data_IF_762605005437
#
_entry.id   IF_762605005437
#
_cell.length_a   1.000
_cell.length_b   1.000
_cell.length_c   1.000
_cell.angle_alpha   90.00
_cell.angle_beta   90.00
_cell.angle_gamma   90.00
#
_symmetry.space_group_name_H-M   'P 1'
#
loop_
_entity.id
_entity.type
_entity.pdbx_description
1 polymer ?
#
# COMPACT_ATOMS: atom_id res chain seq x y z
N UNK A 1 28.66 19.72 -9.63
CA UNK A 1 27.78 18.43 -10.42
C UNK A 1 26.39 19.05 -9.69
N UNK A 2 24.98 19.16 -10.65
CA UNK A 2 24.16 19.29 -10.60
C UNK A 2 23.61 18.47 -10.08
N UNK A 3 22.56 18.60 -9.20
CA UNK A 3 22.15 17.55 -8.63
C UNK A 3 20.81 16.52 -9.72
N UNK A 4 20.82 15.60 -9.40
CA UNK A 4 20.05 14.68 -10.03
C UNK A 4 18.95 15.02 -10.21
N UNK A 5 17.69 15.31 -10.79
CA UNK A 5 16.28 15.53 -11.06
C UNK A 5 15.37 14.45 -10.89
N UNK A 6 14.86 13.69 -9.97
CA UNK A 6 13.87 12.82 -10.90
C UNK A 6 12.06 13.77 -10.07
N UNK A 7 11.76 12.81 -11.50
CA UNK A 7 9.81 13.62 -11.19
C UNK A 7 9.17 12.73 -11.22
N UNK A 8 8.87 12.08 -9.71
CA UNK A 8 7.10 11.35 -9.79
C UNK A 8 5.66 11.88 -9.89
N UNK A 9 5.43 11.49 -11.15
CA UNK A 9 3.99 12.29 -11.99
C UNK A 9 2.88 10.86 -11.18
N UNK A 10 1.68 11.19 -10.81
CA UNK A 10 1.09 10.43 -10.46
C UNK A 10 -0.56 11.52 -10.88
N UNK A 11 -1.18 10.23 -11.31
CA UNK A 11 -2.58 10.91 -11.64
C UNK A 11 -3.81 9.82 -11.12
N UNK A 12 -3.26 8.66 -10.23
CA UNK A 12 -4.35 7.80 -9.78
C UNK A 12 -3.63 7.95 -8.23
N UNK A 13 -2.66 8.53 -7.85
CA UNK A 13 -2.35 8.20 -6.46
C UNK A 13 -2.39 9.71 -5.61
N UNK A 14 -2.62 9.67 -4.29
CA UNK A 14 -2.73 10.85 -3.69
C UNK A 14 -1.14 11.15 -3.31
N UNK A 15 -0.75 12.63 -3.12
CA UNK A 15 0.22 12.80 -2.39
C UNK A 15 0.42 12.54 -1.51
N UNK A 16 0.29 11.52 -0.64
CA UNK A 16 0.49 11.37 0.56
C UNK A 16 0.36 9.75 0.37
N UNK A 17 0.35 9.22 -0.87
CA UNK A 17 0.28 7.69 -0.91
C UNK A 17 2.13 7.41 -0.20
N UNK A 18 1.97 6.25 0.74
CA UNK A 18 2.91 5.89 1.75
C UNK A 18 4.45 4.86 0.57
N UNK A 19 3.89 4.62 -0.81
CA UNK A 19 5.17 4.27 -1.89
C UNK A 19 5.75 5.53 -2.24
N UNK A 20 4.57 6.41 -2.42
CA UNK A 20 5.47 7.38 -3.43
C UNK A 20 6.19 8.42 -2.35
N UNK A 21 5.91 8.68 -1.17
CA UNK A 21 6.37 9.28 -0.19
C UNK A 21 7.93 8.73 0.18
N UNK A 22 7.85 7.39 0.57
CA UNK A 22 9.12 6.51 0.88
C UNK A 22 9.94 6.78 -0.09
N UNK A 23 9.44 6.82 -1.86
CA UNK A 23 10.64 6.89 -2.71
C UNK A 23 11.00 8.52 -2.99
N UNK A 24 10.21 9.24 -2.83
CA UNK A 24 11.06 10.89 -2.40
C UNK A 24 11.47 11.05 -1.40
N UNK A 25 11.56 10.29 0.02
CA UNK A 25 12.43 10.69 0.87
C UNK A 25 13.74 9.51 0.84
N UNK A 26 13.91 8.21 0.50
CA UNK A 26 15.10 7.79 0.23
C UNK A 26 16.01 8.51 -1.12
N UNK A 27 15.85 8.98 -2.06
CA UNK A 27 16.12 9.34 -3.35
C UNK A 27 16.68 11.15 -2.26
N UNK A 28 15.76 11.46 -1.95
CA UNK A 28 16.13 12.50 -1.11
C UNK A 28 17.56 12.67 -0.37
N UNK A 29 17.44 11.83 0.76
CA UNK A 29 18.45 11.61 1.55
C UNK A 29 19.94 11.04 0.53
N UNK A 30 20.12 10.38 -0.66
CA UNK A 30 20.78 10.12 -1.21
C UNK A 30 21.16 11.56 -1.90
N UNK A 31 20.74 12.51 -1.61
CA UNK A 31 21.17 14.05 -2.24
C UNK A 31 21.12 14.26 -4.13
N UNK A 32 19.50 13.58 -4.21
CA UNK A 32 18.44 13.57 -5.27
C UNK A 32 17.65 14.72 -5.23
N UNK A 33 17.18 15.48 -6.05
CA UNK A 33 16.34 16.44 -6.35
C UNK A 33 15.03 15.94 -6.37
N UNK A 34 14.30 15.07 -5.86
CA UNK A 34 12.97 14.21 -5.79
C UNK A 34 12.08 15.02 -5.65
N UNK A 35 11.10 15.53 -6.78
CA UNK A 35 9.52 16.08 -6.18
C UNK A 35 8.28 14.74 -6.52
N UNK A 36 7.09 15.29 -6.10
CA UNK A 36 6.16 14.81 -6.64
C UNK A 36 5.09 15.53 -7.13
N UNK A 37 4.49 15.45 -8.39
CA UNK A 37 3.29 15.80 -8.59
C UNK A 37 2.13 15.06 -9.20
N UNK A 38 0.91 15.64 -8.66
CA UNK A 38 -0.19 14.97 -9.29
C UNK A 38 -1.41 15.58 -9.77
N UNK A 39 -1.55 14.64 -10.92
CA UNK A 39 -2.59 15.63 -11.90
C UNK A 39 -3.63 14.90 -11.71
N UNK A 40 -4.86 16.05 -11.09
CA UNK A 40 -6.12 15.84 -10.89
C UNK A 40 -6.58 16.35 -12.15
N UNK A 41 -7.27 15.28 -12.57
CA UNK A 41 -8.17 14.83 -13.88
C UNK A 41 -9.80 15.26 -13.47
N UNK A 42 -10.26 15.10 -12.13
CA UNK A 42 -11.68 15.28 -11.55
C UNK A 42 -12.19 13.77 -11.65
N UNK A 43 -12.11 12.83 -12.40
CA UNK A 43 -12.89 11.39 -12.91
C UNK A 43 -11.96 10.77 -13.55
N UNK A 44 -12.32 9.54 -13.31
CA UNK A 44 -11.54 8.26 -14.11
C UNK A 44 -11.40 7.78 -15.42
N UNK A 45 -12.82 8.90 -16.10
CA UNK A 45 -12.38 8.93 -17.86
C UNK A 45 -11.53 10.08 -18.51
N UNK A 46 -11.88 11.36 -17.59
CA UNK A 46 -10.43 12.47 -17.66
C UNK A 46 -9.05 11.41 -17.11
N UNK A 47 -9.02 11.30 -16.32
CA UNK A 47 -7.51 10.41 -16.19
C UNK A 47 -6.84 9.42 -17.06
N UNK A 48 -7.60 8.73 -17.85
CA UNK A 48 -6.75 7.95 -19.24
C UNK A 48 -7.23 8.67 -20.43
N UNK A 49 -8.16 9.75 -20.07
CA UNK A 49 -7.62 10.18 -21.43
C UNK A 49 -7.05 11.74 -21.90
N UNK A 50 -6.72 12.56 -20.55
CA UNK A 50 -6.28 13.85 -20.66
C UNK A 50 -5.19 13.29 -19.83
N UNK A 51 -4.93 12.46 -18.58
CA UNK A 51 -3.92 12.53 -17.41
C UNK A 51 -2.50 12.42 -18.46
N UNK A 52 -2.33 11.47 -19.30
CA UNK A 52 -0.86 11.14 -20.10
C UNK A 52 -0.43 12.60 -20.83
N UNK A 53 -1.67 13.52 -21.31
CA UNK A 53 -1.40 14.58 -22.37
C UNK A 53 -0.93 15.67 -21.04
N UNK A 54 -1.31 15.61 -19.96
CA UNK A 54 -0.87 16.60 -19.14
C UNK A 54 0.52 15.99 -18.51
N UNK A 55 0.60 14.83 -18.16
CA UNK A 55 1.84 14.45 -17.58
C UNK A 55 2.93 14.31 -18.73
N UNK A 56 2.50 14.65 -19.74
CA UNK A 56 3.61 14.70 -21.16
C UNK A 56 3.82 16.08 -20.99
N UNK A 57 2.97 17.31 -20.88
CA UNK A 57 3.37 18.75 -20.93
C UNK A 57 4.38 19.02 -18.89
N UNK A 58 4.19 18.36 -18.43
CA UNK A 58 4.85 18.99 -17.42
C UNK A 58 6.38 17.84 -17.46
N UNK A 59 6.47 17.11 -17.75
CA UNK A 59 7.81 16.37 -18.01
C UNK A 59 8.72 17.21 -19.03
N UNK A 60 7.64 17.60 -20.27
CA UNK A 60 8.85 18.57 -20.94
C UNK A 60 8.98 19.87 -20.97
N UNK A 61 8.17 20.49 -19.96
CA UNK A 61 8.23 21.70 -18.79
C UNK A 61 9.27 21.55 -17.82
N UNK A 62 9.01 20.61 -17.04
CA UNK A 62 10.70 20.35 -15.79
C UNK A 62 11.67 20.02 -16.16
N UNK A 63 11.74 19.28 -17.05
CA UNK A 63 12.97 18.87 -17.91
C UNK A 63 13.64 17.82 -16.91
N UNK A 64 13.10 16.78 -16.17
CA UNK A 64 14.01 16.16 -15.32
C UNK A 64 14.92 15.00 -15.96
N UNK A 65 15.77 14.82 -15.55
CA UNK A 65 16.64 13.77 -15.76
C UNK A 65 15.99 12.44 -15.62
N UNK A 66 14.97 12.13 -14.61
CA UNK A 66 14.30 10.61 -14.47
C UNK A 66 13.10 10.98 -14.28
N UNK A 67 12.16 10.26 -14.78
CA UNK A 67 10.68 10.42 -14.30
C UNK A 67 10.83 8.89 -13.58
N UNK A 68 9.36 8.79 -12.77
CA UNK A 68 8.93 7.84 -12.08
C UNK A 68 7.40 7.88 -12.36
N UNK A 69 6.52 6.74 -12.65
CA UNK A 69 5.25 7.03 -13.55
C UNK A 69 4.99 5.30 -12.79
N UNK A 70 3.99 5.64 -11.51
CA UNK A 70 3.48 4.45 -10.79
C UNK A 70 2.25 4.79 -11.00
N UNK A 71 1.50 4.90 -11.83
CA UNK A 71 -0.06 4.49 -12.78
C UNK A 71 0.02 4.13 -14.09
N UNK A 72 -0.51 2.97 -14.18
CA UNK A 72 -0.72 2.29 -15.48
C UNK A 72 -1.04 3.42 -17.03
N UNK A 73 -1.67 3.94 -16.63
CA UNK A 73 -2.24 4.78 -17.89
C UNK A 73 -1.02 5.64 -18.36
N UNK A 74 0.11 5.69 -17.73
CA UNK A 74 1.00 6.72 -17.39
C UNK A 74 2.22 5.64 -18.15
N UNK A 75 2.45 4.00 -17.50
CA UNK A 75 3.40 3.34 -17.80
C UNK A 75 2.84 2.86 -19.58
N UNK A 76 1.86 2.94 -20.01
CA UNK A 76 1.32 2.39 -20.90
C UNK A 76 1.07 3.15 -22.54
N UNK A 77 0.70 4.72 -21.71
CA UNK A 77 0.70 5.23 -23.28
C UNK A 77 1.28 6.44 -23.39
N UNK A 78 2.49 6.66 -22.05
CA UNK A 78 3.14 7.82 -22.20
C UNK A 78 4.23 7.25 -21.96
N UNK A 79 5.31 5.72 -22.15
CA UNK A 79 6.25 6.16 -21.76
C UNK A 79 7.34 5.82 -23.44
N UNK A 80 6.65 5.64 -24.28
CA UNK A 80 6.89 5.65 -25.76
C UNK A 80 7.74 6.60 -26.52
N UNK A 81 7.00 7.73 -25.68
CA UNK A 81 7.02 9.26 -26.10
C UNK A 81 7.93 10.27 -25.52
N UNK A 82 7.70 9.55 -24.21
CA UNK A 82 8.57 10.55 -22.70
C UNK A 82 10.19 10.07 -22.61
N UNK A 83 9.97 8.62 -23.31
CA UNK A 83 11.71 8.04 -23.24
C UNK A 83 12.48 9.25 -24.24
N UNK A 84 12.07 9.65 -25.28
CA UNK A 84 12.64 10.33 -26.16
C UNK A 84 13.05 11.64 -25.60
N UNK A 85 12.76 11.97 -24.50
CA UNK A 85 13.31 13.33 -24.03
C UNK A 85 13.64 12.96 -22.46
N UNK A 86 13.82 11.91 -21.62
CA UNK A 86 14.09 12.04 -20.50
C UNK A 86 14.08 10.38 -20.02
N UNK A 87 14.55 9.97 -19.27
CA UNK A 87 14.67 9.11 -18.79
C UNK A 87 13.28 8.47 -18.30
N UNK A 88 12.92 7.46 -18.41
CA UNK A 88 12.17 6.59 -17.94
C UNK A 88 11.85 5.34 -16.93
N UNK A 89 11.63 5.22 -15.67
CA UNK A 89 11.20 4.32 -14.60
C UNK A 89 9.61 3.67 -14.78
N UNK A 90 9.09 3.01 -14.89
CA UNK A 90 8.06 2.42 -14.65
C UNK A 90 7.82 1.98 -12.71
N UNK A 91 6.94 2.39 -11.95
CA UNK A 91 6.71 1.45 -10.75
C UNK A 91 5.93 0.84 -10.86
N UNK A 92 5.68 -0.75 -10.64
CA UNK A 92 3.99 -1.53 -10.47
C UNK A 92 4.36 -2.06 -9.70
N UNK A 93 3.30 -1.89 -8.52
CA UNK A 93 3.05 -1.98 -7.17
C UNK A 93 1.88 -3.08 -7.53
N UNK A 94 1.01 -3.41 -8.45
CA UNK A 94 -0.23 -4.16 -8.12
C UNK A 94 0.31 -5.22 -9.54
N UNK A 95 -0.79 -6.38 -9.05
CA UNK A 95 -0.57 -7.13 -10.82
C UNK A 95 -1.71 -6.84 -11.59
N UNK A 96 -1.83 -5.83 -12.23
CA UNK A 96 -2.90 -5.16 -13.07
C UNK A 96 -3.93 -6.15 -13.99
N UNK A 97 -3.35 -7.20 -14.24
CA UNK A 97 -3.95 -8.04 -14.96
C UNK A 97 -4.95 -9.04 -13.95
N UNK A 98 -4.54 -9.19 -12.68
CA UNK A 98 -5.34 -9.80 -11.67
C UNK A 98 -6.21 -8.74 -11.18
N UNK A 99 -6.00 -7.30 -10.50
CA UNK A 99 -6.91 -6.29 -10.08
C UNK A 99 -8.27 -6.21 -10.75
N UNK A 100 -7.83 -6.44 -12.45
CA UNK A 100 -9.32 -6.11 -13.02
C UNK A 100 -10.27 -6.83 -12.84
N UNK A 101 -10.31 -8.04 -12.16
CA UNK A 101 -11.60 -8.60 -11.89
C UNK A 101 -12.18 -8.38 -10.61
N UNK A 102 -11.42 -7.58 -9.84
CA UNK A 102 -12.24 -6.85 -8.30
C UNK A 102 -12.52 -5.18 -8.69
N UNK A 103 -12.37 -5.46 -10.59
CA UNK A 103 -13.04 -3.68 -10.24
C UNK A 103 -14.51 -3.75 -10.35
N UNK A 104 -15.53 -3.35 -10.01
CA UNK A 104 -16.89 -2.95 -9.85
C UNK A 104 -17.22 -2.68 -11.07
N UNK A 105 -16.59 -1.43 -11.69
CA UNK A 105 -16.92 -1.19 -12.54
C UNK A 105 -16.85 -1.46 -14.31
N UNK A 106 -15.96 -2.53 -14.18
CA UNK A 106 -15.67 -3.35 -15.19
C UNK A 106 -16.57 -4.89 -15.38
N UNK A 107 -17.72 -4.86 -16.34
CA UNK A 107 -18.62 -5.77 -16.71
C UNK A 107 -17.41 -7.34 -16.54
N UNK A 108 -18.22 -8.41 -16.05
CA UNK A 108 -18.04 -8.98 -16.16
C UNK A 108 -17.27 -10.11 -17.16
N UNK A 109 -17.61 -10.10 -18.08
CA UNK A 109 -17.18 -10.76 -19.85
C UNK A 109 -16.45 -9.86 -20.61
N UNK A 110 -16.35 -8.40 -19.96
CA UNK A 110 -15.53 -7.79 -20.52
C UNK A 110 -13.87 -8.15 -19.29
N UNK A 111 -13.75 -8.50 -18.88
CA UNK A 111 -12.28 -8.76 -17.26
C UNK A 111 -11.55 -9.55 -18.44
N UNK A 112 -11.76 -10.76 -18.73
CA UNK A 112 -10.53 -11.51 -19.51
C UNK A 112 -9.85 -10.53 -20.60
N UNK A 113 -11.07 -9.78 -21.05
CA UNK A 113 -10.26 -8.75 -22.77
C UNK A 113 -9.64 -8.02 -21.98
N UNK A 114 -9.75 -7.46 -21.43
CA UNK A 114 -9.31 -6.24 -20.70
C UNK A 114 -7.67 -6.63 -20.03
N UNK A 115 -7.88 -7.80 -19.04
CA UNK A 115 -6.83 -8.52 -18.78
C UNK A 115 -6.03 -8.80 -19.72
N UNK A 116 -6.38 -9.55 -20.98
CA UNK A 116 -5.46 -9.50 -22.34
C UNK A 116 -4.72 -8.34 -22.74
N UNK A 117 -5.60 -7.24 -22.75
CA UNK A 117 -4.94 -6.38 -23.31
C UNK A 117 -3.93 -5.51 -22.25
N UNK A 118 -3.99 -5.44 -21.04
CA UNK A 118 -3.14 -5.00 -20.05
C UNK A 118 -1.84 -5.87 -20.04
N UNK A 119 -1.93 -7.07 -20.47
CA UNK A 119 -0.57 -7.91 -20.26
C UNK A 119 0.35 -7.75 -21.63
N UNK A 120 -0.52 -7.67 -22.81
CA UNK A 120 0.18 -7.05 -23.83
C UNK A 120 1.10 -5.54 -23.53
N UNK A 121 0.05 -4.81 -22.91
CA UNK A 121 0.76 -3.08 -22.82
C UNK A 121 1.52 -3.78 -21.92
N UNK A 122 1.92 -4.52 -20.98
CA UNK A 122 2.74 -4.44 -19.90
C UNK A 122 4.22 -5.18 -20.64
N UNK A 123 4.24 -5.59 -21.16
CA UNK A 123 4.89 -6.29 -22.69
C UNK A 123 6.07 -4.82 -22.89
N UNK A 124 4.61 -3.97 -23.73
CA UNK A 124 5.17 -2.88 -24.33
C UNK A 124 5.91 -2.11 -23.22
N UNK A 125 5.14 -1.85 -22.38
CA UNK A 125 6.09 -0.62 -21.23
C UNK A 125 7.65 -1.47 -21.00
N UNK A 126 7.46 -2.52 -20.56
CA UNK A 126 8.81 -3.11 -20.22
C UNK A 126 10.10 -2.70 -21.53
N UNK A 127 9.02 -2.74 -22.31
CA UNK A 127 10.28 -2.43 -24.05
C UNK A 127 10.69 -1.54 -23.98
N UNK A 128 10.06 -0.29 -23.55
CA UNK A 128 10.30 0.98 -23.60
C UNK A 128 10.43 1.60 -22.50
N UNK A 129 10.61 1.40 -20.97
CA UNK A 129 11.08 1.72 -20.07
C UNK A 129 12.65 1.98 -20.13
N UNK A 130 13.85 2.59 -19.18
CA UNK A 130 15.15 1.92 -19.05
C UNK A 130 14.76 1.29 -17.97
N UNK A 131 13.47 1.56 -16.67
CA UNK A 131 14.13 0.68 -16.43
C UNK A 131 12.65 0.32 -15.13
N UNK A 132 12.16 -0.78 -14.89
CA UNK A 132 11.20 -1.62 -14.48
C UNK A 132 11.05 -1.72 -12.78
N UNK A 133 10.42 -0.90 -11.70
CA UNK A 133 10.48 -1.34 -9.99
C UNK A 133 8.89 -1.98 -9.71
N UNK A 134 9.40 -3.05 -9.12
CA UNK A 134 8.29 -3.75 -8.49
C UNK A 134 7.99 -4.51 -7.27
N UNK A 135 6.68 -4.21 -6.92
CA UNK A 135 6.36 -4.33 -5.33
C UNK A 135 6.52 -5.40 -4.64
N UNK A 136 6.20 -6.63 -5.27
CA UNK A 136 6.08 -8.09 -5.17
C UNK A 136 6.59 -9.03 -5.76
N UNK A 137 7.31 -9.61 -4.91
CA UNK A 137 8.60 -11.29 -5.72
C UNK A 137 7.49 -11.88 -6.88
N UNK A 138 6.31 -11.77 -6.61
CA UNK A 138 4.97 -12.76 -7.43
C UNK A 138 4.94 -12.35 -8.77
N UNK A 139 5.10 -11.34 -8.93
CA UNK A 139 5.23 -10.67 -10.71
C UNK A 139 6.28 -10.20 -11.03
N UNK A 140 7.61 -10.09 -10.17
CA UNK A 140 9.04 -9.56 -10.15
C UNK A 140 9.30 -10.63 -11.51
N UNK A 141 10.48 -10.20 -12.61
CA UNK A 141 11.08 -10.92 -13.45
C UNK A 141 12.15 -10.61 -13.69
N UNK A 142 13.01 -11.36 -14.32
CA UNK A 142 14.58 -11.22 -14.29
C UNK A 142 14.65 -9.94 -15.44
N UNK A 143 16.11 -8.71 -14.48
CA UNK A 143 15.61 -7.65 -14.80
C UNK A 143 15.09 -6.43 -14.64
N UNK A 144 14.39 -6.77 -13.59
CA UNK A 144 13.72 -5.58 -12.65
C UNK A 144 14.08 -5.61 -11.65
N UNK A 145 13.92 -4.23 -10.94
CA UNK A 145 14.56 -3.91 -9.80
C UNK A 145 12.72 -4.07 -8.67
N UNK A 146 13.19 -5.51 -7.43
CA UNK A 146 12.60 -5.60 -6.85
C UNK A 146 12.80 -4.77 -5.46
N UNK A 147 11.47 -3.92 -5.33
CA UNK A 147 11.55 -2.39 -4.57
C UNK A 147 10.16 -2.48 -3.56
N UNK A 148 9.93 -3.54 -2.66
CA UNK A 148 9.08 -3.41 -2.03
C UNK A 148 8.21 -2.69 -1.71
N UNK A 149 6.89 -2.86 -0.85
CA UNK A 149 6.37 -1.80 0.21
C UNK A 149 6.61 -1.72 1.72
N UNK A 150 7.67 -2.88 1.72
CA UNK A 150 7.88 -2.90 3.68
C UNK A 150 8.38 -1.57 3.71
N UNK A 151 7.98 -0.75 5.23
CA UNK A 151 8.38 0.79 5.95
C UNK A 151 9.85 0.27 5.83
N UNK A 152 11.11 1.28 5.97
CA UNK A 152 12.08 1.39 6.17
C UNK A 152 11.72 1.47 8.02
N UNK A 153 12.84 0.13 8.74
CA UNK A 153 12.60 0.30 10.03
C UNK A 153 13.55 1.72 10.61
N UNK A 154 14.34 2.79 10.01
CA UNK A 154 14.67 3.87 10.20
C UNK A 154 13.80 4.94 10.75
N UNK A 155 12.74 4.61 10.29
CA UNK A 155 11.15 5.53 10.61
C UNK A 155 10.71 5.45 11.58
N UNK A 156 10.66 4.68 12.11
CA UNK A 156 9.56 4.04 13.49
C UNK A 156 10.43 4.37 14.44
N UNK A 157 9.84 4.71 15.69
CA UNK A 157 10.51 4.63 17.15
C UNK A 157 9.23 3.79 17.77
N UNK A 158 9.52 2.59 17.88
CA UNK A 158 8.86 2.05 18.83
C UNK A 158 8.58 2.74 20.34
N UNK A 159 7.14 3.40 20.28
CA UNK A 159 6.90 3.40 21.88
C UNK A 159 6.82 2.10 22.53
N UNK A 160 7.21 1.42 23.56
CA UNK A 160 6.94 0.47 24.27
C UNK A 160 5.55 1.00 25.55
N UNK A 161 5.01 1.50 24.88
CA UNK A 161 3.83 1.74 26.15
C UNK A 161 2.74 0.51 25.71
N UNK A 162 2.45 0.05 26.93
CA UNK A 162 0.96 -0.85 27.06
C UNK A 162 0.26 -0.29 26.58
N UNK A 163 -0.70 -1.05 25.51
CA UNK A 163 -1.93 -0.27 25.49
C UNK A 163 -2.65 0.04 26.71
N UNK A 164 -2.75 1.49 26.62
CA UNK A 164 -3.85 2.19 27.83
C UNK A 164 -5.26 2.29 27.67
N UNK A 165 -5.67 1.37 26.72
CA UNK A 165 -7.43 1.07 26.18
C UNK A 165 -7.26 -0.49 25.39
N UNK A 166 -8.70 -1.08 25.10
CA UNK A 166 -8.90 -1.96 24.41
C UNK A 166 -9.39 -0.88 22.63
N UNK A 167 -8.47 -0.56 22.34
CA UNK A 167 -8.59 -0.30 20.73
C UNK A 167 -7.84 -0.90 19.97
N UNK A 168 -9.04 -1.05 19.22
CA UNK A 168 -8.60 -2.00 17.68
C UNK A 168 -7.80 -0.26 16.59
N UNK A 169 -7.27 -0.53 15.46
CA UNK A 169 -7.26 0.40 14.55
C UNK A 169 -7.29 -0.42 13.27
N UNK A 170 -7.84 0.44 12.14
CA UNK A 170 -7.41 -0.02 10.92
C UNK A 170 -7.33 1.10 10.26
N UNK A 171 -6.33 1.29 9.19
CA UNK A 171 -5.47 2.20 8.36
C UNK A 171 -5.36 1.23 6.65
N UNK A 172 -6.32 2.74 6.00
CA UNK A 172 -6.48 2.28 4.73
C UNK A 172 -8.10 2.41 4.18
N UNK A 173 -8.32 2.15 2.53
CA UNK A 173 -9.37 2.30 1.97
C UNK A 173 -10.78 1.48 2.88
N UNK A 174 -11.69 1.86 3.34
CA UNK A 174 -12.50 1.52 3.87
C UNK A 174 -13.79 0.66 2.78
N UNK A 175 -13.80 -0.57 2.77
CA UNK A 175 -14.47 -1.11 1.83
C UNK A 175 -14.87 -2.57 2.04
N UNK A 176 -15.92 -3.21 1.54
CA UNK A 176 -16.64 -4.62 2.01
C UNK A 176 -14.97 -5.56 1.71
N UNK A 177 -14.52 -5.61 0.45
CA UNK A 177 -13.72 -6.48 0.14
C UNK A 177 -12.18 -6.16 0.58
N UNK A 178 -12.05 -5.33 1.47
CA UNK A 178 -11.21 -5.16 2.86
C UNK A 178 -11.42 -5.32 4.59
N UNK A 179 -12.57 -5.88 4.59
CA UNK A 179 -13.30 -6.94 5.35
C UNK A 179 -13.78 -5.75 6.93
N UNK A 180 -14.72 -4.93 6.09
CA UNK A 180 -14.74 -3.62 6.98
C UNK A 180 -16.42 -4.61 7.75
N UNK A 181 -16.94 -5.51 7.23
CA UNK A 181 -18.28 -6.29 8.12
C UNK A 181 -17.66 -6.74 9.04
N UNK A 182 -16.49 -7.99 8.87
CA UNK A 182 -15.75 -8.65 10.17
C UNK A 182 -14.93 -7.77 10.77
N UNK A 183 -14.47 -6.82 11.02
CA UNK A 183 -13.89 -5.58 11.74
C UNK A 183 -15.47 -5.01 12.45
N UNK A 184 -16.16 -4.98 12.10
CA UNK A 184 -17.38 -4.37 12.96
C UNK A 184 -18.22 -5.75 13.64
N UNK A 185 -18.19 -7.13 12.93
CA UNK A 185 -18.45 -7.85 13.52
C UNK A 185 -17.32 -8.28 15.36
N UNK A 186 -15.81 -8.06 14.95
CA UNK A 186 -15.32 -8.36 16.02
C UNK A 186 -15.75 -7.23 17.10
N UNK A 187 -15.87 -5.42 16.60
CA UNK A 187 -16.24 -5.40 17.81
C UNK A 187 -17.46 -4.96 18.52
N UNK A 188 -18.32 -6.09 17.65
CA UNK A 188 -19.94 -6.37 18.17
C UNK A 188 -19.88 -7.74 18.87
N UNK A 189 -18.45 -8.28 19.24
CA UNK A 189 -18.75 -9.21 19.88
C UNK A 189 -17.50 -9.14 21.17
N UNK A 190 -17.29 -8.07 21.30
CA UNK A 190 -15.87 -7.58 22.15
C UNK A 190 -16.84 -6.31 22.52
N UNK A 191 -17.49 -5.79 23.83
CA UNK A 191 -18.05 -4.71 24.54
C UNK A 191 -17.16 -3.68 24.66
N UNK A 192 -15.81 -4.23 25.37
CA UNK A 192 -15.64 -3.44 25.74
C UNK A 192 -14.42 -2.55 24.80
N UNK A 193 -13.95 -3.06 23.40
CA UNK A 193 -13.60 -2.99 22.30
C UNK A 193 -13.80 -1.53 21.92
N UNK A 194 -13.13 -0.77 21.40
CA UNK A 194 -13.33 0.53 20.18
C UNK A 194 -12.67 0.65 18.80
N UNK A 195 -13.02 1.03 17.78
CA UNK A 195 -12.15 0.77 16.64
C UNK A 195 -11.80 2.39 16.17
N UNK A 196 -10.75 2.32 15.57
CA UNK A 196 -9.94 4.02 15.11
C UNK A 196 -10.41 3.16 13.52
N UNK A 197 -10.80 3.82 12.82
CA UNK A 197 -10.97 3.57 11.43
C UNK A 197 -10.66 4.72 10.38
N UNK A 198 -8.98 4.86 10.05
CA UNK A 198 -8.24 5.89 9.38
C UNK A 198 -8.26 5.60 7.94
N UNK A 199 -8.65 6.03 7.50
CA UNK A 199 -9.20 6.10 5.92
C UNK A 199 -10.21 6.82 4.77
N UNK A 200 -10.45 6.62 3.68
CA UNK A 200 -11.23 6.87 2.52
C UNK A 200 -12.02 5.88 3.31
N UNK A 201 -13.84 6.11 3.01
CA UNK A 201 -14.87 5.44 2.94
C UNK A 201 -15.50 5.45 1.34
N UNK A 202 -15.48 4.64 0.51
CA UNK A 202 -16.06 4.71 -0.76
C UNK A 202 -17.58 4.99 -0.65
N UNK A 203 -18.43 5.63 -1.44
CA UNK A 203 -19.82 5.85 -1.39
C UNK A 203 -20.65 4.60 -1.27
N UNK A 204 -19.68 3.36 -2.26
CA UNK A 204 -20.85 2.27 -2.24
C UNK A 204 -20.73 1.48 -0.91
N UNK A 205 -19.45 1.80 0.06
CA UNK A 205 -19.67 0.62 1.30
C UNK A 205 -21.20 0.83 2.59
N UNK A 206 -21.84 1.72 2.20
CA UNK A 206 -22.80 1.82 3.40
C UNK A 206 -22.26 1.48 4.40
N UNK A 207 -21.49 2.44 5.09
CA UNK A 207 -20.53 2.05 6.35
C UNK A 207 -21.39 2.47 7.32
N UNK A 208 -21.97 3.24 7.60
CA UNK A 208 -23.24 4.06 8.16
C UNK A 208 -24.55 2.99 8.83
N UNK A 209 -24.98 2.27 7.79
CA UNK A 209 -25.75 1.17 7.62
C UNK A 209 -25.22 -0.08 8.14
N UNK A 210 -23.39 -0.12 7.85
CA UNK A 210 -23.14 -1.39 8.61
C UNK A 210 -23.26 -0.98 9.95
N UNK A 211 -22.76 -0.14 10.29
CA UNK A 211 -22.46 0.29 11.82
C UNK A 211 -23.70 0.21 13.02
N UNK A 212 -24.33 0.76 11.95
CA UNK A 212 -26.01 0.51 12.70
C UNK A 212 -26.50 -0.43 12.85
N UNK A 213 -26.59 -1.51 11.68
CA UNK A 213 -26.52 -3.07 11.61
C UNK A 213 -25.90 -3.76 13.07
N UNK A 214 -24.65 -3.74 13.38
CA UNK A 214 -23.59 -4.26 14.51
C UNK A 214 -23.95 -3.63 15.95
N UNK A 215 -24.56 -2.40 15.88
CA UNK A 215 -25.11 -1.70 17.23
C UNK A 215 -24.13 -1.34 17.86
N UNK A 216 -22.98 -0.74 17.11
CA UNK A 216 -21.22 -0.38 17.65
C UNK A 216 -21.04 0.96 17.47
N UNK A 217 -22.05 2.16 17.41
CA UNK A 217 -21.49 3.17 16.49
C UNK A 217 -21.02 4.52 17.86
N UNK A 218 -21.33 3.69 18.52
CA UNK A 218 -20.58 4.65 20.17
C UNK A 218 -18.63 4.13 20.27
N UNK A 219 -18.87 3.26 19.73
CA UNK A 219 -17.50 2.53 19.73
C UNK A 219 -16.42 2.38 18.88
N UNK A 220 -17.03 3.01 17.00
CA UNK A 220 -16.55 3.43 16.12
C UNK A 220 -16.20 4.96 16.51
N UNK A 221 -14.79 5.14 15.59
CA UNK A 221 -14.21 6.62 14.95
C UNK A 221 -13.65 6.50 13.83
N UNK A 222 -14.30 7.29 13.39
CA UNK A 222 -14.11 7.77 11.73
C UNK A 222 -13.44 9.11 12.18
N UNK A 223 -11.84 9.02 11.15
CA UNK A 223 -10.76 9.81 10.92
C UNK A 223 -10.99 10.35 9.52
N UNK A 224 -11.45 9.67 8.47
CA UNK A 224 -11.31 9.96 7.46
C UNK A 224 -9.94 9.62 6.60
N UNK A 225 -9.97 10.52 5.33
CA UNK A 225 -8.42 10.52 5.11
C UNK A 225 -7.44 11.42 5.76
N UNK A 226 -5.75 10.65 6.02
CA UNK A 226 -5.35 11.27 6.76
C UNK A 226 -3.80 11.47 6.20
N UNK A 227 -2.81 12.54 6.33
CA UNK A 227 -1.71 12.21 5.40
C UNK A 227 -0.98 10.76 6.38
N UNK A 228 -0.01 9.90 5.96
CA UNK A 228 0.75 8.63 5.89
C UNK A 228 1.44 8.78 7.78
N UNK A 229 1.66 9.83 7.73
CA UNK A 229 2.65 9.91 9.26
C UNK A 229 1.95 10.13 10.08
N UNK A 230 0.77 10.98 9.93
CA UNK A 230 -0.48 11.39 10.53
C UNK A 230 -1.57 9.72 11.35
N UNK A 231 -2.13 9.18 9.76
CA UNK A 231 -2.68 8.19 10.08
C UNK A 231 -1.62 7.13 10.90
N UNK A 232 -0.72 6.87 10.94
CA UNK A 232 0.33 5.88 11.71
C UNK A 232 0.60 6.48 12.94
N UNK A 233 0.34 8.18 13.41
CA UNK A 233 0.81 8.57 14.71
C UNK A 233 -0.56 7.86 15.52
N UNK A 234 -1.51 8.16 14.60
CA UNK A 234 -2.95 8.07 15.49
C UNK A 234 -2.93 6.53 15.82
N UNK A 235 -2.35 5.53 14.80
CA UNK A 235 -2.59 4.14 15.02
C UNK A 235 -1.65 3.52 16.43
N UNK A 236 -0.89 4.56 16.97
CA UNK A 236 -0.42 3.52 17.82
C UNK A 236 -0.62 3.84 19.29
N UNK A 237 -0.13 2.50 19.86
CA UNK A 237 -0.97 2.23 21.09
C UNK A 237 -2.21 1.48 21.36
N UNK A 238 -2.59 1.41 19.53
CA UNK A 238 -3.83 0.35 19.61
C UNK A 238 -3.37 -1.28 19.94
N UNK A 239 -4.37 -1.92 20.53
CA UNK A 239 -3.97 -3.82 21.13
C UNK A 239 -3.82 -4.52 20.24
N UNK A 240 -4.21 -3.94 18.37
CA UNK A 240 -4.23 -4.38 17.47
C UNK A 240 -4.54 -3.93 16.39
N UNK A 241 -3.75 -4.34 14.93
CA UNK A 241 -4.26 -3.77 14.15
C UNK A 241 -4.86 -4.39 13.09
N UNK A 242 -6.05 -4.24 12.33
CA UNK A 242 -6.66 -5.11 11.68
C UNK A 242 -6.84 -5.33 9.96
N UNK A 243 -6.24 -6.46 9.45
CA UNK A 243 -6.33 -6.86 8.19
C UNK A 243 -6.99 -7.64 7.52
N UNK A 244 -8.16 -7.48 7.76
CA UNK A 244 -9.08 -8.17 6.73
C UNK A 244 -9.00 -8.31 5.06
N UNK A 245 -8.88 -9.19 4.52
CA UNK A 245 -9.09 -9.30 3.12
C UNK A 245 -9.68 -10.77 2.37
N UNK A 246 -10.78 -9.97 1.52
CA UNK A 246 -11.29 -11.17 1.04
C UNK A 246 -10.68 -12.07 0.32
N UNK A 247 -10.59 -13.25 -0.44
CA UNK A 247 -10.26 -14.22 -0.60
C UNK A 247 -10.34 -14.07 -2.64
N UNK A 248 -9.65 -12.41 -3.39
CA UNK A 248 -10.04 -12.55 -4.34
C UNK A 248 -8.67 -12.61 -4.96
N UNK A 249 -8.21 -12.70 -6.42
CA UNK A 249 -7.83 -13.09 -6.90
C UNK A 249 -6.25 -11.64 -6.88
N UNK A 250 -6.91 -10.83 -6.53
CA UNK A 250 -5.79 -9.46 -6.27
C UNK A 250 -4.78 -9.74 -4.65
N UNK A 251 -6.12 -10.14 -3.79
CA UNK A 251 -5.66 -10.63 -2.46
C UNK A 251 -5.20 -12.06 -2.31
N UNK A 252 -5.77 -12.73 -2.77
CA UNK A 252 -5.10 -14.25 -2.35
C UNK A 252 -3.42 -14.44 -2.20
N UNK A 253 -2.77 -13.93 -3.21
CA UNK A 253 -1.35 -14.13 -3.20
C UNK A 253 -0.72 -12.82 -3.00
N UNK A 254 -1.10 -11.49 -2.31
CA UNK A 254 -0.04 -10.48 -1.87
C UNK A 254 -0.20 -10.56 -0.25
N UNK A 255 0.93 -9.49 -0.03
CA UNK A 255 0.83 -9.06 1.33
C UNK A 255 0.85 -8.04 1.49
N UNK A 256 0.01 -7.65 1.92
CA UNK A 256 -0.66 -6.11 2.17
C UNK A 256 0.13 -5.25 3.11
N UNK A 257 0.55 -4.47 2.89
CA UNK A 257 1.67 -3.34 3.32
C UNK A 257 1.68 -2.95 4.73
N UNK A 258 0.14 -2.84 5.06
CA UNK A 258 -0.74 -2.49 6.94
C UNK A 258 0.08 -3.30 7.71
N UNK A 259 0.76 -5.06 7.22
CA UNK A 259 1.10 -5.74 8.03
C UNK A 259 2.47 -5.25 8.24
N UNK A 260 3.00 -4.95 7.65
CA UNK A 260 4.70 -4.38 7.85
C UNK A 260 4.34 -2.82 8.45
N UNK A 261 3.51 -2.30 8.11
CA UNK A 261 3.45 -0.87 8.48
C UNK A 261 2.82 -0.95 10.34
N UNK A 262 2.19 -1.98 10.80
CA UNK A 262 1.69 -2.17 11.82
C UNK A 262 2.91 -2.62 12.40
N UNK A 263 3.69 -3.24 12.27
CA UNK A 263 4.82 -3.84 12.74
C UNK A 263 5.61 -3.14 13.14
N UNK A 264 5.65 -2.13 12.06
CA UNK A 264 6.86 -0.95 12.07
C UNK A 264 7.12 -0.05 13.47
N UNK A 265 5.28 -0.23 13.70
CA UNK A 265 4.82 0.89 15.23
C UNK A 265 4.78 -0.33 16.36
N UNK A 266 5.33 -1.58 16.52
CA UNK A 266 5.03 -2.59 17.24
C UNK A 266 3.77 -2.63 18.00
N UNK A 267 2.91 -2.79 16.76
CA UNK A 267 1.37 -3.51 17.02
C UNK A 267 1.36 -4.68 16.31
N UNK A 268 0.50 -5.44 17.14
CA UNK A 268 0.10 -7.11 16.10
C UNK A 268 -1.04 -7.00 15.49
N UNK A 269 -1.09 -7.20 14.49
CA UNK A 269 -2.13 -8.26 13.15
C UNK A 269 -2.93 -8.97 13.78
N UNK A 270 -4.27 -8.94 14.00
CA UNK A 270 -5.58 -9.40 13.80
C UNK A 270 -5.99 -9.97 12.22
N UNK A 271 -5.40 -10.58 11.80
CA UNK A 271 -6.05 -11.07 10.22
C UNK A 271 -6.68 -12.13 9.29
N UNK A 272 -7.51 -12.01 8.63
CA UNK A 272 -8.12 -13.08 7.97
C UNK A 272 -7.01 -14.26 7.13
N UNK A 273 -7.20 -15.28 7.26
CA UNK A 273 -6.70 -16.55 7.21
C UNK A 273 -6.43 -17.21 5.47
N UNK A 274 -5.67 -15.51 4.91
CA UNK A 274 -5.20 -15.94 3.27
C UNK A 274 -3.45 -16.60 3.14
N UNK A 275 -3.73 -17.18 2.60
CA UNK A 275 -2.24 -17.77 2.50
C UNK A 275 -0.80 -17.41 2.70
N UNK A 276 -0.47 -16.49 2.30
CA UNK A 276 0.66 -15.46 2.35
C UNK A 276 0.40 -14.53 3.50
N UNK A 277 -0.20 -13.97 3.79
CA UNK A 277 -0.57 -13.42 4.95
C UNK A 277 -0.22 -14.19 6.42
N UNK A 278 -0.93 -15.39 6.18
CA UNK A 278 -1.13 -16.16 7.20
C UNK A 278 0.42 -16.93 7.70
N UNK A 279 0.78 -17.29 6.23
CA UNK A 279 2.79 -17.50 6.34
C UNK A 279 3.75 -17.08 6.89
N UNK A 280 3.74 -15.02 6.38
CA UNK A 280 4.47 -14.27 7.03
C UNK A 280 3.92 -14.53 8.23
N UNK A 281 2.66 -13.59 8.87
CA UNK A 281 2.39 -13.29 10.68
C UNK A 281 2.67 -14.85 10.98
N UNK A 282 2.85 -15.73 10.85
CA UNK A 282 3.04 -17.04 11.49
C UNK A 282 4.55 -16.85 11.27
N UNK A 283 5.42 -16.90 10.73
CA UNK A 283 7.23 -16.81 10.70
C UNK A 283 7.33 -15.66 11.49
N UNK A 284 6.65 -14.57 11.66
CA UNK A 284 7.25 -13.26 12.54
C UNK A 284 6.66 -13.27 13.42
N UNK A 285 6.10 -14.52 13.77
CA UNK A 285 5.55 -13.88 15.31
C UNK A 285 4.71 -13.04 15.64
N UNK A 286 3.92 -12.50 14.80
CA UNK A 286 3.86 -11.40 14.62
C UNK A 286 2.51 -10.27 14.49
N UNK A 287 1.64 -11.65 15.10
CA UNK A 287 -0.08 -11.87 15.32
C UNK A 287 -1.13 -12.88 14.79
N UNK A 288 -2.20 -12.75 15.15
CA UNK A 288 -2.94 -14.16 14.54
C UNK A 288 -3.67 -14.35 13.43
N UNK A 289 -3.77 -14.91 12.90
CA UNK A 289 -5.00 -14.89 11.70
C UNK A 289 -5.97 -16.34 11.94
N UNK A 290 -6.87 -16.41 11.22
CA UNK A 290 -8.22 -16.85 11.77
C UNK A 290 -9.36 -16.21 11.12
N UNK A 291 -10.32 -17.06 11.79
CA UNK A 291 -11.80 -16.26 11.39
C UNK A 291 -12.29 -15.41 12.76
N UNK A 292 -13.37 -14.60 12.03
CA UNK A 292 -13.89 -13.55 13.30
C UNK A 292 -14.09 -14.02 15.00
N UNK A 293 -14.43 -15.11 14.90
CA UNK A 293 -14.77 -15.82 16.10
C UNK A 293 -13.48 -16.32 16.79
N UNK A 294 -12.32 -16.91 16.45
CA UNK A 294 -11.62 -17.16 16.66
C UNK A 294 -10.69 -15.87 17.28
N UNK A 295 -10.56 -15.00 16.19
CA UNK A 295 -9.22 -13.25 16.33
C UNK A 295 -10.66 -12.68 18.03
N UNK A 296 -11.67 -13.01 17.60
CA UNK A 296 -12.51 -12.26 18.76
C UNK A 296 -12.05 -12.92 20.43
N UNK A 297 -11.87 -14.23 20.56
CA UNK A 297 -11.17 -15.24 21.64
C UNK A 297 -10.17 -14.66 21.98
N UNK A 298 -8.90 -14.51 20.99
CA UNK A 298 -7.87 -14.19 20.85
C UNK A 298 -7.66 -12.77 21.39
N UNK A 299 -8.20 -11.95 21.16
CA UNK A 299 -8.61 -10.75 21.57
C UNK A 299 -8.91 -10.49 23.10
N UNK A 300 -10.09 -11.33 23.58
CA UNK A 300 -10.14 -11.27 24.70
C UNK A 300 -9.31 -11.67 25.55
N UNK A 301 -8.12 -12.65 25.38
CA UNK A 301 -7.07 -13.02 25.73
C UNK A 301 -6.40 -12.16 25.99
N UNK A 302 -6.00 -11.49 25.17
CA UNK A 302 -5.15 -9.94 25.07
C UNK A 302 -5.46 -8.81 25.41
N UNK A 303 -6.66 -8.36 26.16
CA UNK A 303 -7.19 -7.48 27.15
C UNK A 303 -7.21 -7.78 28.25
N UNK A 304 -7.14 -9.19 28.64
CA UNK A 304 -6.83 -9.86 29.86
C UNK A 304 -5.46 -9.88 30.62
N UNK A 305 -4.70 -9.95 29.27
CA UNK A 305 -3.27 -9.93 29.55
C UNK A 305 -2.55 -9.33 28.15
N UNK A 306 -2.71 -7.73 28.30
CA UNK A 306 -1.60 -7.34 27.15
C UNK A 306 -0.46 -7.34 26.99
N UNK A 307 0.47 -8.00 27.82
CA UNK A 307 1.73 -8.31 27.53
C UNK A 307 1.84 -9.52 25.92
N UNK A 308 0.89 -10.12 26.20
CA UNK A 308 1.08 -11.29 25.08
C UNK A 308 0.94 -10.66 23.66
N UNK A 309 -0.21 -9.21 23.13
CA UNK A 309 -0.60 -8.66 22.20
C UNK A 309 1.32 -7.62 21.97
N UNK A 310 1.38 -7.21 23.60
CA UNK A 310 2.70 -6.55 23.08
C UNK A 310 3.89 -7.64 22.94
N UNK A 311 4.18 -8.51 23.09
CA UNK A 311 5.09 -9.78 22.65
C UNK A 311 5.00 -9.59 21.23
N UNK A 312 3.85 -9.78 20.80
CA UNK A 312 3.89 -10.57 18.94
C UNK A 312 4.21 -9.35 18.75
N UNK A 313 3.54 -7.78 19.20
CA UNK A 313 4.08 -6.86 18.52
C UNK A 313 5.67 -6.75 18.00
N UNK A 314 6.22 -6.94 19.27
CA UNK A 314 7.86 -6.44 19.02
C UNK A 314 8.75 -8.04 18.53
N UNK A 315 7.59 -8.97 18.14
CA UNK A 315 7.94 -10.29 17.62
C UNK A 315 8.37 -9.50 15.75
N UNK A 316 7.05 -9.06 15.42
CA UNK A 316 6.92 -8.60 14.27
C UNK A 316 7.71 -7.61 13.93
N UNK A 317 7.64 -6.64 15.30
CA UNK A 317 9.29 -5.42 14.75
C UNK A 317 10.37 -6.07 14.47
N UNK A 318 11.01 -7.12 15.52
CA UNK A 318 12.40 -7.77 14.90
C UNK A 318 12.54 -8.36 14.21
N UNK A 319 11.18 -9.06 13.38
CA UNK A 319 10.95 -9.64 12.39
C UNK A 319 11.27 -8.75 10.82
N UNK A 320 10.39 -7.63 11.13
CA UNK A 320 10.63 -6.77 9.64
C UNK A 320 12.25 -6.34 9.97
N UNK A 321 12.79 -5.86 10.97
CA UNK A 321 14.24 -4.92 11.19
C UNK A 321 14.77 -5.93 10.88
N UNK A 322 14.81 -7.29 11.43
CA UNK A 322 15.92 -8.45 10.65
C UNK A 322 16.13 -8.83 8.97
N UNK A 323 15.04 -7.69 8.37
CA UNK A 323 14.71 -8.59 6.99
C UNK A 323 15.59 -7.40 6.49
N UNK A 324 16.59 -8.49 5.19
CA UNK A 324 17.55 -7.86 4.76
C UNK A 324 16.90 -6.91 3.38
N UNK A 325 15.74 -5.88 3.90
CA UNK A 325 15.20 -5.11 2.75
C UNK A 325 15.91 -4.29 1.88
N UNK A 326 16.72 -4.07 1.15
CA UNK A 326 17.30 -3.84 -0.13
C UNK A 326 17.12 -2.79 -0.73
N UNK A 327 15.58 -2.19 -0.71
CA UNK A 327 14.33 -1.52 -1.72
C UNK A 327 14.76 -0.48 -1.76
N UNK A 328 15.47 0.52 -0.66
CA UNK A 328 15.85 2.16 -1.22
C UNK A 328 17.08 1.65 -1.59
N UNK A 329 17.85 0.65 -1.97
CA UNK A 329 19.33 0.72 -2.57
C UNK A 329 18.71 0.35 -3.53
N UNK A 330 17.70 -0.44 -3.95
CA UNK A 330 17.78 -0.75 -5.39
C UNK A 330 16.85 0.27 -6.34
N UNK A 331 15.95 1.24 -5.18
CA UNK A 331 15.42 2.21 -5.98
C UNK A 331 16.75 3.27 -6.43
N UNK A 332 17.98 3.24 -5.88
CA UNK A 332 18.84 4.58 -6.06
C UNK A 332 19.82 3.55 -7.20
N UNK A 333 19.74 2.30 -7.37
CA UNK A 333 20.63 2.11 -8.31
C UNK A 333 19.91 1.86 -9.63
N UNK A 334 18.72 2.03 -9.24
CA UNK A 334 17.42 2.00 -10.81
C UNK A 334 18.09 3.34 -11.52
N UNK A 335 17.58 4.59 -10.52
CA UNK A 335 17.56 5.82 -10.86
C UNK A 335 19.21 6.11 -11.50
N UNK A 336 19.99 5.70 -10.81
CA UNK A 336 21.40 6.09 -10.95
C UNK A 336 21.90 5.81 -12.54
N UNK A 337 21.66 4.22 -11.95
CA UNK A 337 22.04 3.68 -13.57
C UNK A 337 21.20 4.11 -14.63
N UNK A 338 19.74 4.26 -14.75
CA UNK A 338 19.61 4.75 -15.69
C UNK A 338 19.61 6.15 -16.63
N UNK A 339 20.16 6.80 -15.23
CA UNK A 339 20.90 8.41 -15.54
C UNK A 339 22.31 7.90 -16.05
N UNK A 340 22.97 7.88 -15.41
CA UNK A 340 24.39 7.81 -15.93
C UNK A 340 24.51 6.74 -17.23
N UNK A 341 23.35 5.99 -17.88
CA UNK A 341 23.56 5.27 -19.04
C UNK A 341 24.59 4.10 -18.84
N UNK A 342 24.24 3.07 -17.16
CA UNK A 342 24.82 2.10 -16.97
C UNK A 342 24.01 1.18 -17.40
N UNK A 343 23.74 0.28 -17.71
CA UNK A 343 23.18 -0.88 -18.25
C UNK A 343 23.68 -2.38 -17.58
#
# INVERSE_FOLDING_TARGET
>A
MDRIKVLIITTGHHRYDGRLVRHKRSLQEADIDASIEMIDTGSRISRFLFGPFLAYKRVVNSKPDCVIFPDPELHLFLTPFVKRKTRVICDVHEHYEDVIYDRSWIKPLMRPIVSGILRVLSGVRNRFSDAVLVADSTFWNEGQYLVTNQPSPSNFIINEQVPSNNRLVYVGDIRKSRGIEEMLQIVSLNPEVTLDLIGPCNDDTNLIGMIEKYGVESRIKLHGRQPYETAWMLAKGAIAGLCFLHPTRAFSNVIPTKIWEYWSIGIPVLASDLPRQAELIRDANGGVTGTVVELSDTLKDWIEDPIKAIALGKSGFQYLTGQDDNSDQRLLEAVQGVVKGVR
#
